data_IF_573019620412
#
_entry.id   IF_573019620412
#
_cell.length_a   1.000
_cell.length_b   1.000
_cell.length_c   1.000
_cell.angle_alpha   90.00
_cell.angle_beta   90.00
_cell.angle_gamma   90.00
#
_symmetry.space_group_name_H-M   'P 1'
#
loop_
_entity.id
_entity.type
_entity.pdbx_description
1 polymer ?
#
# COMPACT_ATOMS: atom_id res chain seq x y z
N UNK A 1 -27.81 -0.27 -18.27
CA UNK A 1 -26.93 0.18 -17.07
C UNK A 1 -26.11 -0.83 -16.62
N UNK A 2 -24.82 -0.41 -16.34
CA UNK A 2 -24.12 -1.31 -16.02
C UNK A 2 -24.20 -2.29 -14.42
N UNK A 3 -23.96 -3.52 -14.34
CA UNK A 3 -24.24 -4.07 -12.95
C UNK A 3 -23.11 -4.09 -12.10
N UNK A 4 -22.42 -2.82 -11.60
CA UNK A 4 -21.43 -2.92 -10.88
C UNK A 4 -21.12 -3.03 -9.00
N UNK A 5 -20.57 -4.49 -9.36
CA UNK A 5 -20.29 -5.07 -8.05
C UNK A 5 -19.14 -4.16 -7.28
N UNK A 6 -19.50 -3.82 -6.09
CA UNK A 6 -18.52 -3.08 -5.30
C UNK A 6 -18.01 -5.01 -4.62
N UNK A 7 -16.56 -4.64 -4.47
CA UNK A 7 -15.71 -5.53 -4.24
C UNK A 7 -15.71 -5.38 -2.96
N UNK A 8 -15.73 -6.10 -2.18
CA UNK A 8 -15.24 -6.26 0.09
C UNK A 8 -14.61 -5.30 0.04
N UNK A 9 -14.08 -4.73 1.11
CA UNK A 9 -13.03 -4.56 1.38
C UNK A 9 -12.36 -4.96 2.93
N UNK A 10 -11.46 -5.23 3.02
CA UNK A 10 -11.00 -6.13 4.57
C UNK A 10 -10.77 -4.97 5.16
N UNK A 11 -11.23 -4.96 6.68
CA UNK A 11 -10.86 -4.20 7.86
C UNK A 11 -9.22 -4.68 8.78
N UNK A 12 -8.88 -5.89 8.33
CA UNK A 12 -8.60 -6.69 8.57
C UNK A 12 -7.09 -7.67 7.53
N UNK A 13 -5.94 -7.41 7.54
CA UNK A 13 -5.35 -8.18 6.72
C UNK A 13 -6.07 -9.66 6.36
N UNK A 14 -6.08 -10.07 5.10
CA UNK A 14 -6.17 -11.50 4.92
C UNK A 14 -5.03 -12.26 4.94
N UNK A 15 -5.42 -13.27 5.66
CA UNK A 15 -4.71 -14.62 5.90
C UNK A 15 -3.65 -14.87 4.77
N UNK A 16 -2.22 -14.57 5.19
CA UNK A 16 -1.07 -14.67 4.20
C UNK A 16 -1.25 -16.18 4.12
N UNK A 17 -0.67 -16.95 3.16
CA UNK A 17 0.09 -18.39 3.11
C UNK A 17 1.34 -18.59 2.83
N UNK A 18 1.61 -18.84 3.77
CA UNK A 18 3.35 -19.01 4.12
C UNK A 18 3.43 -21.12 4.40
N UNK A 19 4.44 -21.15 3.05
CA UNK A 19 4.56 -22.39 2.70
C UNK A 19 6.20 -22.98 2.78
N UNK A 20 6.56 -23.61 3.94
CA UNK A 20 7.96 -24.01 3.49
C UNK A 20 8.09 -25.21 2.70
N UNK A 21 9.43 -25.27 2.08
CA UNK A 21 9.76 -26.49 1.18
C UNK A 21 11.10 -26.48 1.32
N UNK A 22 11.86 -27.27 0.77
CA UNK A 22 13.18 -28.20 0.83
C UNK A 22 14.32 -26.94 0.71
N UNK A 23 13.49 -26.23 -0.59
CA UNK A 23 14.40 -25.39 -1.51
C UNK A 23 14.75 -23.64 -0.42
N UNK A 24 13.51 -23.19 0.42
CA UNK A 24 12.99 -22.26 1.31
C UNK A 24 11.72 -22.22 1.38
N UNK A 25 11.07 -20.95 1.07
CA UNK A 25 9.62 -20.40 1.53
C UNK A 25 8.68 -19.62 0.29
N UNK A 26 7.44 -20.15 0.40
CA UNK A 26 6.95 -18.58 -0.58
C UNK A 26 5.90 -17.89 -0.03
N UNK A 27 5.85 -17.15 0.39
CA UNK A 27 4.12 -16.97 0.75
C UNK A 27 3.46 -15.77 -0.70
N UNK A 28 2.12 -16.37 -0.30
CA UNK A 28 0.95 -15.57 -1.20
C UNK A 28 0.32 -14.56 -0.79
N UNK A 29 0.24 -13.36 -0.80
CA UNK A 29 -0.68 -12.33 -0.37
C UNK A 29 -1.85 -12.13 -1.18
N UNK A 30 -2.19 -13.43 -1.88
CA UNK A 30 -3.53 -13.70 -2.67
C UNK A 30 -3.77 -14.17 -3.10
N UNK A 31 -4.37 -15.15 -2.69
CA UNK A 31 -4.37 -16.79 -3.60
C UNK A 31 -6.02 -17.02 -3.76
N UNK A 32 -6.21 -16.72 -5.55
CA UNK A 32 -7.43 -16.87 -6.33
C UNK A 32 -8.15 -15.69 -6.15
N UNK A 33 -7.34 -14.36 -5.86
CA UNK A 33 -8.63 -13.32 -5.59
C UNK A 33 -8.59 -12.26 -6.15
N UNK A 34 -9.23 -11.96 -6.93
CA UNK A 34 -8.91 -10.28 -7.65
C UNK A 34 -8.36 -9.05 -6.73
N UNK A 35 -7.34 -8.79 -7.16
CA UNK A 35 -6.86 -7.38 -6.31
C UNK A 35 -6.04 -6.84 -7.61
N UNK A 36 -5.78 -5.48 -7.11
CA UNK A 36 -4.28 -4.74 -7.90
C UNK A 36 -3.15 -4.39 -7.06
N UNK A 37 -1.87 -5.03 -8.06
CA UNK A 37 -0.97 -4.98 -7.83
C UNK A 37 -0.30 -3.94 -8.05
N UNK A 38 0.73 -2.89 -7.38
CA UNK A 38 0.94 -1.76 -8.03
C UNK A 38 2.74 -1.75 -7.27
N UNK A 39 3.75 -1.80 -8.10
CA UNK A 39 5.06 -1.32 -7.39
C UNK A 39 5.05 0.15 -7.07
N UNK A 40 5.44 0.68 -6.03
CA UNK A 40 5.19 2.14 -6.08
C UNK A 40 6.94 2.44 -5.56
N UNK A 41 7.74 2.52 -6.74
CA UNK A 41 9.47 3.49 -6.54
C UNK A 41 9.67 4.69 -5.77
N UNK A 42 10.38 5.44 -4.80
CA UNK A 42 10.19 6.59 -4.43
C UNK A 42 11.68 6.82 -4.61
N UNK A 43 11.52 8.14 -4.96
CA UNK A 43 12.95 8.36 -5.65
C UNK A 43 13.67 8.62 -3.94
N UNK A 44 15.33 9.07 -4.11
CA UNK A 44 15.97 9.38 -2.83
C UNK A 44 15.34 10.63 -2.49
N UNK A 45 15.39 10.98 -0.85
CA UNK A 45 14.56 11.92 -0.07
C UNK A 45 13.55 12.12 -0.97
N UNK A 46 12.30 11.92 -1.49
CA UNK A 46 10.94 12.19 -1.58
C UNK A 46 10.23 10.97 -1.02
N UNK A 47 8.69 11.28 -0.80
CA UNK A 47 7.39 11.27 -0.06
C UNK A 47 6.62 11.63 -1.05
N UNK A 48 5.85 10.45 -0.67
CA UNK A 48 4.55 10.52 -1.47
C UNK A 48 3.50 11.48 -0.59
N UNK A 49 2.26 11.77 -1.08
CA UNK A 49 1.47 13.10 -0.43
C UNK A 49 1.01 12.06 0.82
N UNK A 50 0.34 13.07 1.91
CA UNK A 50 -0.16 12.17 3.27
C UNK A 50 -1.24 11.82 2.87
N UNK A 51 -2.04 10.70 2.66
CA UNK A 51 -3.69 10.11 1.83
C UNK A 51 -4.38 9.40 2.43
N UNK A 52 -5.34 9.31 1.70
CA UNK A 52 -6.37 8.62 2.37
C UNK A 52 -7.32 7.73 1.32
N UNK A 53 -7.14 6.77 1.11
CA UNK A 53 -8.80 6.16 0.31
C UNK A 53 -9.78 5.35 0.68
N UNK A 54 -10.88 5.64 0.11
CA UNK A 54 -12.69 5.52 0.89
C UNK A 54 -12.49 3.94 0.35
N UNK A 55 -12.24 3.17 -0.74
CA UNK A 55 -12.49 2.23 -1.36
C UNK A 55 -12.06 0.74 -1.63
N UNK A 56 -10.88 0.97 -0.46
CA UNK A 56 -9.86 -0.32 -0.75
C UNK A 56 -9.13 -0.13 0.67
N UNK A 57 -8.22 -1.30 1.19
CA UNK A 57 -7.21 -1.41 1.94
C UNK A 57 -6.19 -2.07 1.28
N UNK A 58 -5.33 -1.51 2.10
CA UNK A 58 -3.82 -1.91 1.05
C UNK A 58 -2.52 -2.34 1.64
N UNK A 59 -2.48 -3.94 1.42
CA UNK A 59 -1.11 -4.70 2.25
C UNK A 59 0.20 -4.30 1.21
N UNK A 60 0.95 -3.40 2.23
CA UNK A 60 2.32 -3.09 1.67
C UNK A 60 3.38 -4.05 2.01
N UNK A 61 4.24 -4.53 1.04
CA UNK A 61 5.46 -5.21 0.87
C UNK A 61 6.80 -3.83 1.17
N UNK A 62 7.25 -4.34 1.88
CA UNK A 62 8.74 -3.17 1.69
C UNK A 62 10.12 -4.18 0.82
N UNK A 63 10.43 -3.54 -0.21
CA UNK A 63 10.89 -4.55 -0.94
C UNK A 63 12.63 -4.06 -0.48
N UNK A 64 12.87 -2.49 0.06
CA UNK A 64 14.26 -1.76 0.29
C UNK A 64 14.10 -1.53 1.71
N UNK A 65 15.55 -1.63 2.36
CA UNK A 65 16.04 -0.45 3.57
C UNK A 65 15.51 0.63 3.29
N UNK A 66 15.30 1.74 4.45
CA UNK A 66 15.22 3.16 4.30
C UNK A 66 13.81 4.03 4.26
N UNK A 67 13.02 2.91 3.74
CA UNK A 67 11.54 3.29 3.93
C UNK A 67 11.06 3.98 5.67
N UNK A 68 10.21 4.95 5.02
CA UNK A 68 9.17 5.23 6.06
C UNK A 68 8.72 5.54 5.76
N UNK A 69 6.89 4.77 7.15
CA UNK A 69 5.64 4.63 6.19
C UNK A 69 5.29 5.37 8.02
N UNK A 70 3.91 6.27 7.69
CA UNK A 70 3.34 7.25 8.54
C UNK A 70 2.17 6.21 8.18
N UNK A 71 1.48 5.34 9.16
CA UNK A 71 -0.09 4.59 9.34
C UNK A 71 -0.59 5.45 10.38
N UNK A 72 -2.05 5.84 10.35
CA UNK A 72 -2.55 7.08 11.07
C UNK A 72 -1.59 8.15 11.96
N UNK A 73 -1.36 7.76 13.17
CA UNK A 73 -0.64 8.48 13.69
C UNK A 73 0.73 8.37 14.12
N UNK A 74 0.71 6.72 13.87
CA UNK A 74 2.46 5.66 14.00
C UNK A 74 2.90 6.16 12.80
N UNK A 75 4.82 6.12 13.16
CA UNK A 75 5.63 6.30 12.18
C UNK A 75 6.57 4.89 12.39
N UNK A 76 6.54 4.03 11.22
CA UNK A 76 7.51 2.93 10.92
C UNK A 76 8.47 3.19 10.32
N UNK A 77 9.66 2.07 10.97
CA UNK A 77 10.74 2.26 9.98
C UNK A 77 11.19 0.83 9.76
N UNK A 78 10.55 0.29 8.73
CA UNK A 78 10.50 -0.72 8.24
C UNK A 78 11.58 -1.36 7.85
N UNK A 79 11.78 -2.62 7.57
CA UNK A 79 13.03 -3.48 7.21
C UNK A 79 12.50 -4.27 5.80
N UNK A 80 13.52 -4.25 4.57
CA UNK A 80 13.34 -5.11 3.62
C UNK A 80 12.09 -6.14 4.03
N UNK A 81 11.38 -6.92 3.55
CA UNK A 81 10.45 -7.97 3.39
C UNK A 81 9.65 -7.35 4.61
N UNK A 82 9.74 -6.71 5.77
CA UNK A 82 7.76 -6.64 6.29
C UNK A 82 6.86 -6.05 5.13
N UNK A 83 5.88 -6.18 6.09
CA UNK A 83 4.67 -5.82 5.26
C UNK A 83 4.05 -5.19 6.27
N UNK A 84 3.01 -4.33 5.69
CA UNK A 84 2.53 -3.64 6.53
C UNK A 84 1.23 -3.24 5.97
N UNK A 85 -0.14 -3.59 6.89
CA UNK A 85 -1.27 -3.47 6.63
C UNK A 85 -1.70 -1.84 6.62
N UNK A 86 -2.87 -1.36 5.75
CA UNK A 86 -3.33 0.11 5.92
C UNK A 86 -4.63 -0.58 5.37
N UNK A 87 -5.51 -0.27 6.62
CA UNK A 87 -6.82 0.20 6.49
C UNK A 87 -7.59 1.22 5.27
N UNK A 88 -8.83 0.79 4.97
CA UNK A 88 -9.19 2.03 4.17
C UNK A 88 -9.99 3.16 5.18
N UNK A 89 -9.43 4.51 4.59
CA UNK A 89 -9.52 5.85 5.13
C UNK A 89 -8.90 6.37 6.30
N UNK A 90 -7.90 5.37 6.18
CA UNK A 90 -6.65 5.50 7.24
C UNK A 90 -5.35 6.57 6.74
N UNK A 91 -4.96 7.66 7.08
CA UNK A 91 -4.08 8.29 6.36
C UNK A 91 -2.54 7.70 6.41
N UNK A 92 -1.97 7.72 5.15
CA UNK A 92 -0.48 6.79 5.22
C UNK A 92 0.28 7.80 4.34
N UNK A 93 1.43 7.49 4.13
CA UNK A 93 2.64 8.10 3.86
C UNK A 93 3.82 7.33 3.53
N UNK A 94 4.78 7.14 2.50
CA UNK A 94 5.69 6.79 2.19
C UNK A 94 6.98 7.61 1.89
N UNK A 95 7.37 7.52 2.93
CA UNK A 95 9.11 8.57 2.06
C UNK A 95 10.51 7.54 2.19
N UNK A 96 11.03 8.24 1.62
CA UNK A 96 12.30 7.89 1.38
C UNK A 96 13.39 8.29 2.39
N UNK A 97 14.04 7.60 3.24
CA UNK A 97 15.05 8.50 4.19
C UNK A 97 16.46 8.59 3.80
N UNK A 98 16.51 7.93 2.24
CA UNK A 98 17.46 8.70 1.92
C UNK A 98 17.75 7.92 0.16
N UNK A 99 17.99 6.74 0.67
CA UNK A 99 18.05 5.76 -0.71
C UNK A 99 16.79 5.97 -1.55
N UNK A 100 17.04 5.41 -2.69
CA UNK A 100 15.37 5.15 -3.32
C UNK A 100 15.04 3.80 -2.83
N UNK A 101 13.53 4.02 -2.46
CA UNK A 101 12.87 2.98 -1.92
C UNK A 101 11.45 1.97 -2.69
N UNK A 102 11.30 0.96 -2.84
CA UNK A 102 10.18 0.35 -3.29
C UNK A 102 9.52 -0.53 -2.47
N UNK A 103 7.97 -0.42 -2.87
CA UNK A 103 7.14 -1.13 -1.87
C UNK A 103 5.90 -1.68 -3.23
N UNK A 104 5.73 -3.09 -2.78
CA UNK A 104 4.52 -3.85 -3.40
C UNK A 104 3.49 -3.52 -2.60
N UNK A 105 2.16 -3.09 -3.74
CA UNK A 105 1.13 -2.78 -3.07
C UNK A 105 0.06 -3.78 -3.53
N UNK A 106 -0.71 -4.48 -2.67
CA UNK A 106 -1.57 -5.66 -2.65
C UNK A 106 -2.95 -4.41 -2.22
N UNK A 107 -3.54 -4.05 -3.59
CA UNK A 107 -4.89 -3.30 -2.92
C UNK A 107 -6.40 -4.31 -3.05
N UNK A 108 -6.95 -4.50 -2.11
CA UNK A 108 -8.04 -4.96 -2.12
C UNK A 108 -9.22 -4.54 -1.81
N UNK A 109 -10.49 -4.47 -2.73
CA UNK A 109 -11.33 -3.39 -2.72
C UNK A 109 -11.64 -2.73 -4.23
N UNK A 110 -11.98 -1.73 -4.23
CA UNK A 110 -11.96 -0.92 -5.03
C UNK A 110 -11.02 -0.10 -5.90
N UNK A 111 -10.43 -0.38 -6.16
CA UNK A 111 -9.17 0.52 -6.86
C UNK A 111 -9.95 1.45 -8.29
N UNK A 112 -8.88 2.92 -7.82
CA UNK A 112 -9.44 4.07 -8.53
C UNK A 112 -8.40 5.46 -8.27
N UNK A 113 -8.50 5.35 -9.29
CA UNK A 113 -6.96 6.51 -9.24
C UNK A 113 -7.66 7.91 -8.64
N UNK A 114 -8.64 8.26 -8.61
CA UNK A 114 -9.53 9.42 -8.28
C UNK A 114 -9.66 9.27 -6.87
N UNK A 115 -10.27 8.04 -6.41
CA UNK A 115 -10.33 7.73 -5.02
C UNK A 115 -9.03 8.03 -4.21
N UNK A 116 -8.53 9.48 -3.52
CA UNK A 116 -7.58 9.60 -2.87
C UNK A 116 -8.16 11.13 -2.54
N UNK A 117 -7.48 11.07 -1.22
CA UNK A 117 -7.86 12.82 -0.03
C UNK A 117 -6.46 13.09 -0.17
N UNK A 118 -5.57 13.82 -0.57
CA UNK A 118 -4.31 14.21 0.10
C UNK A 118 -4.54 15.32 1.27
N UNK A 119 -3.77 15.13 2.37
CA UNK A 119 -4.15 15.98 3.31
C UNK A 119 -2.53 17.13 3.39
N UNK A 120 -1.41 16.46 2.81
CA UNK A 120 -0.35 17.25 2.70
C UNK A 120 0.48 16.46 1.87
N UNK A 121 0.61 17.39 0.47
CA UNK A 121 1.38 17.18 -0.69
C UNK A 121 2.70 17.99 -1.32
N UNK A 122 4.29 17.51 -1.26
CA UNK A 122 5.13 18.10 -1.31
C UNK A 122 4.96 18.88 -3.25
N UNK A 123 4.09 18.39 -3.73
CA UNK A 123 4.01 18.74 -5.52
C UNK A 123 3.04 18.76 -5.34
N UNK A 124 2.12 19.61 -4.33
CA UNK A 124 1.09 20.26 -4.71
C UNK A 124 -0.22 20.41 -5.24
N UNK A 125 -0.12 18.59 -5.80
CA UNK A 125 -1.59 18.11 -6.22
C UNK A 125 -2.87 18.23 -5.67
N UNK A 126 -3.72 18.36 -7.15
CA UNK A 126 -5.01 18.29 -6.60
C UNK A 126 -5.72 16.78 -6.31
N UNK A 127 -6.76 16.83 -4.93
CA UNK A 127 -6.75 15.22 -4.55
C UNK A 127 -7.78 14.94 -5.68
N UNK A 128 -8.39 14.02 -5.82
CA UNK A 128 -8.72 12.79 -7.10
C UNK A 128 -7.82 13.07 -8.80
N UNK A 129 -6.61 12.55 -8.64
CA UNK A 129 -6.07 11.90 -10.00
C UNK A 129 -4.81 12.52 -9.53
N UNK A 130 -4.26 13.20 -10.81
CA UNK A 130 -3.07 13.54 -10.98
C UNK A 130 -2.88 14.88 -9.90
#
# INVERSE_FOLDING_TARGET
MTDYVTKPIPDEVPPIGRVERPWGSFSQYAHNQEVTVSLMTVKPGQRLSLQSHTGRAELWIVLDDGAVVQVGDDVLYPSAGDEIWIRAQTRHRLTSAGPAVRVLEVAFGNWQQADIARYDDDYQRPDQGE
#
